data_IF_068349329916
#
_entry.id   IF_068349329916
#
_cell.length_a   1.000
_cell.length_b   1.000
_cell.length_c   1.000
_cell.angle_alpha   90.00
_cell.angle_beta   90.00
_cell.angle_gamma   90.00
#
_symmetry.space_group_name_H-M   'P 1'
#
loop_
_entity.id
_entity.type
_entity.pdbx_description
1 polymer ?
#
# COMPACT_ATOMS: atom_id res chain seq x y z
N UNK A 1 11.34 69.00 -23.11
CA UNK A 1 12.29 67.87 -22.92
C UNK A 1 12.55 67.97 -21.75
N UNK A 2 11.76 66.82 -20.42
CA UNK A 2 12.62 66.34 -19.05
C UNK A 2 11.58 65.46 -18.70
N UNK A 3 10.71 64.39 -19.48
CA UNK A 3 10.19 63.52 -18.70
C UNK A 3 11.08 62.01 -18.27
N UNK A 4 11.72 62.14 -18.44
CA UNK A 4 13.05 60.83 -18.24
C UNK A 4 13.86 60.86 -17.18
N UNK A 5 14.17 62.21 -16.51
CA UNK A 5 15.12 62.33 -15.62
C UNK A 5 14.30 62.19 -13.82
N UNK A 6 12.64 62.31 -14.10
CA UNK A 6 11.76 62.23 -13.07
C UNK A 6 11.58 60.66 -12.69
N UNK A 7 11.51 60.02 -13.74
CA UNK A 7 11.45 58.34 -13.18
C UNK A 7 12.48 57.79 -13.27
N UNK A 8 13.73 58.10 -13.20
CA UNK A 8 14.54 57.38 -13.27
C UNK A 8 15.45 58.15 -11.55
N UNK A 9 15.42 59.31 -10.83
CA UNK A 9 14.84 59.50 -9.50
C UNK A 9 14.28 58.98 -8.80
N UNK A 10 12.68 58.85 -9.25
CA UNK A 10 11.85 58.16 -8.48
C UNK A 10 11.68 56.21 -8.36
N UNK A 11 12.48 55.89 -9.30
CA UNK A 11 12.97 54.58 -9.18
C UNK A 11 14.43 53.92 -8.46
N UNK A 12 15.33 55.20 -8.34
CA UNK A 12 16.35 54.77 -7.98
C UNK A 12 16.24 55.10 -6.27
N UNK A 13 14.80 56.20 -6.11
CA UNK A 13 14.85 56.20 -4.67
C UNK A 13 13.46 55.04 -4.21
N UNK A 14 13.24 54.41 -4.73
CA UNK A 14 12.53 53.12 -4.76
C UNK A 14 13.23 52.00 -4.62
N UNK A 15 14.35 51.94 -5.00
CA UNK A 15 14.88 50.81 -4.46
C UNK A 15 15.69 50.80 -3.43
N UNK A 16 16.07 52.37 -3.29
CA UNK A 16 16.91 53.14 -1.86
C UNK A 16 15.96 52.54 -0.94
N UNK A 17 15.02 52.83 -1.04
CA UNK A 17 13.81 52.68 0.46
C UNK A 17 13.62 50.84 0.55
N UNK A 18 13.45 50.04 -0.39
CA UNK A 18 13.35 49.04 -0.58
C UNK A 18 14.41 48.13 -0.18
N UNK A 19 16.34 48.53 -0.67
CA UNK A 19 17.08 47.97 0.68
C UNK A 19 17.24 48.93 1.84
N UNK A 20 16.80 49.31 2.29
CA UNK A 20 16.75 50.50 3.10
C UNK A 20 15.80 49.33 4.56
N UNK A 21 14.66 49.04 3.92
CA UNK A 21 13.80 48.23 4.59
C UNK A 21 14.25 46.51 4.52
N UNK A 22 15.18 46.32 3.54
CA UNK A 22 15.23 44.89 3.85
C UNK A 22 16.45 44.62 4.83
N UNK A 23 17.26 45.47 5.30
CA UNK A 23 18.20 45.25 6.41
C UNK A 23 17.78 45.14 7.77
N UNK A 24 16.65 45.41 8.27
CA UNK A 24 15.71 45.22 9.63
C UNK A 24 14.67 43.85 9.01
N UNK A 25 14.62 43.92 7.96
CA UNK A 25 13.81 42.09 7.39
C UNK A 25 14.82 41.11 7.39
N UNK A 26 16.09 41.18 7.22
CA UNK A 26 16.97 40.20 7.10
C UNK A 26 17.41 39.98 8.82
N UNK A 27 17.48 41.69 9.51
CA UNK A 27 18.23 40.96 10.75
C UNK A 27 16.67 40.08 11.40
N UNK A 28 15.55 40.64 11.26
CA UNK A 28 14.54 39.69 11.62
C UNK A 28 14.37 38.22 11.43
N UNK A 29 14.69 37.91 10.28
CA UNK A 29 14.83 36.51 9.71
C UNK A 29 15.99 36.16 10.34
N UNK A 30 17.57 36.39 10.69
CA UNK A 30 17.98 35.71 10.72
C UNK A 30 17.60 35.43 12.56
N UNK A 31 16.90 36.42 12.91
CA UNK A 31 16.94 35.86 14.70
C UNK A 31 15.71 34.91 14.86
N UNK A 32 14.78 34.51 13.55
CA UNK A 32 14.36 33.28 13.47
C UNK A 32 14.73 32.16 13.50
N UNK A 33 15.91 32.46 12.38
CA UNK A 33 16.80 31.21 12.20
C UNK A 33 17.41 30.64 13.63
N UNK A 34 17.86 31.87 14.03
CA UNK A 34 18.63 31.31 15.15
C UNK A 34 17.92 30.74 16.69
N UNK A 35 16.59 30.94 16.13
CA UNK A 35 15.54 30.65 17.25
C UNK A 35 14.82 29.25 17.29
N UNK A 36 14.84 29.31 15.75
CA UNK A 36 14.22 27.80 15.25
C UNK A 36 15.35 26.65 15.13
N UNK A 37 16.83 27.14 14.68
CA UNK A 37 17.53 26.54 15.31
C UNK A 37 17.95 25.75 16.84
N UNK A 38 17.49 26.62 17.45
CA UNK A 38 17.96 26.41 19.04
C UNK A 38 16.20 25.39 19.58
N UNK A 39 15.09 25.67 18.71
CA UNK A 39 14.09 24.73 18.72
C UNK A 39 13.95 23.43 18.49
N UNK A 40 14.44 23.81 17.22
CA UNK A 40 14.89 22.03 16.61
C UNK A 40 15.84 21.31 16.87
N UNK A 41 16.81 21.74 17.57
CA UNK A 41 17.81 20.58 18.53
C UNK A 41 16.95 20.44 19.37
N UNK A 42 16.14 21.15 20.04
CA UNK A 42 15.51 20.59 21.35
C UNK A 42 14.60 19.78 21.10
N UNK A 43 13.16 19.58 19.75
CA UNK A 43 12.67 19.40 19.25
C UNK A 43 13.14 17.50 18.84
N UNK A 44 14.56 17.65 17.96
CA UNK A 44 14.97 16.36 17.80
C UNK A 44 15.21 15.44 18.88
N UNK A 45 15.53 16.04 20.51
CA UNK A 45 16.20 15.28 21.43
C UNK A 45 14.66 14.77 21.81
N UNK A 46 13.58 15.68 21.60
CA UNK A 46 12.52 15.36 22.24
C UNK A 46 11.69 13.55 21.37
N UNK A 47 11.82 13.96 20.44
CA UNK A 47 11.25 12.86 19.20
C UNK A 47 12.10 11.97 19.38
N UNK A 48 13.26 11.64 19.35
CA UNK A 48 14.01 10.82 19.74
C UNK A 48 13.67 10.15 20.92
N UNK A 49 13.58 10.97 22.06
CA UNK A 49 13.21 10.16 23.76
C UNK A 49 11.84 9.48 23.41
N UNK A 50 10.98 10.00 22.44
CA UNK A 50 10.18 9.43 22.41
C UNK A 50 9.35 8.60 21.64
N UNK A 51 10.56 8.33 20.23
CA UNK A 51 11.17 6.90 19.93
C UNK A 51 11.13 5.68 20.54
N UNK A 52 12.06 6.69 21.34
CA UNK A 52 12.77 5.29 22.36
C UNK A 52 12.21 4.66 23.31
N UNK A 53 10.76 5.73 23.41
CA UNK A 53 9.78 4.81 24.30
C UNK A 53 8.39 3.99 23.90
N UNK A 54 8.36 4.50 22.66
CA UNK A 54 7.15 3.50 22.23
C UNK A 54 7.41 2.35 21.61
N UNK A 55 8.38 2.08 21.04
CA UNK A 55 8.80 0.52 21.04
C UNK A 55 9.18 -0.03 19.59
N UNK A 56 9.09 1.60 18.54
CA UNK A 56 8.52 1.52 17.36
C UNK A 56 10.04 1.13 16.55
N UNK A 57 11.03 1.00 17.63
CA UNK A 57 12.10 0.72 16.60
C UNK A 57 12.37 -0.99 16.46
N UNK A 58 11.81 -1.64 17.24
CA UNK A 58 11.31 -3.12 16.89
C UNK A 58 10.71 -3.46 15.70
N UNK A 59 9.51 -2.98 15.25
CA UNK A 59 8.91 -3.09 14.26
C UNK A 59 9.50 -2.29 12.71
N UNK A 60 10.52 -1.60 13.13
CA UNK A 60 11.43 -1.36 12.08
C UNK A 60 12.43 -1.78 11.68
N UNK A 61 12.84 -2.44 12.69
CA UNK A 61 13.89 -3.36 12.94
C UNK A 61 13.54 -4.56 12.19
N UNK A 62 12.36 -5.16 12.02
CA UNK A 62 11.96 -6.28 11.64
C UNK A 62 11.45 -6.05 10.22
N UNK A 63 11.56 -4.77 9.45
CA UNK A 63 11.51 -4.72 8.03
C UNK A 63 12.85 -3.89 7.02
N UNK A 64 12.80 -4.52 6.20
CA UNK A 64 14.03 -4.05 4.98
C UNK A 64 14.87 -2.49 5.76
N UNK A 65 13.88 -1.77 6.04
CA UNK A 65 14.49 -0.33 6.18
C UNK A 65 15.00 -0.20 7.75
N UNK A 66 15.00 -1.11 8.81
CA UNK A 66 16.15 -1.25 9.61
C UNK A 66 17.40 -1.99 9.26
N UNK A 67 17.47 -2.56 8.16
CA UNK A 67 19.01 -3.22 8.10
C UNK A 67 19.39 -2.03 7.06
N UNK A 68 19.05 -1.06 6.36
CA UNK A 68 19.40 0.23 6.11
C UNK A 68 20.35 1.13 6.38
N UNK A 69 18.78 0.98 7.57
CA UNK A 69 19.40 2.22 9.15
C UNK A 69 20.41 1.75 9.96
N UNK A 70 21.01 0.63 9.51
CA UNK A 70 21.84 0.08 10.63
C UNK A 70 21.98 -0.77 11.58
N UNK A 71 20.58 -1.68 11.85
CA UNK A 71 20.34 -2.78 12.42
C UNK A 71 20.14 -2.56 14.10
N UNK A 72 20.06 -1.54 14.31
CA UNK A 72 19.95 -1.08 15.65
C UNK A 72 18.95 -0.05 15.88
N UNK A 73 18.26 -0.11 17.15
CA UNK A 73 17.38 0.40 18.14
C UNK A 73 17.17 2.08 17.83
N UNK A 74 18.74 2.41 18.40
CA UNK A 74 18.87 3.69 18.58
C UNK A 74 19.06 4.64 17.08
N UNK A 75 19.51 3.13 16.45
CA UNK A 75 19.86 4.24 14.66
C UNK A 75 18.40 4.87 14.12
N UNK A 76 17.42 3.77 14.76
CA UNK A 76 16.03 4.24 13.93
C UNK A 76 15.52 5.47 14.77
N UNK A 77 15.54 5.28 16.09
CA UNK A 77 15.08 7.00 17.02
C UNK A 77 15.55 8.14 16.54
N UNK A 78 17.19 7.10 16.34
CA UNK A 78 18.08 8.60 15.79
C UNK A 78 17.56 9.52 14.70
N UNK A 79 17.29 8.71 13.46
CA UNK A 79 16.96 9.13 12.21
C UNK A 79 15.68 9.50 12.09
N UNK A 80 14.36 9.11 13.00
CA UNK A 80 13.01 10.02 13.34
C UNK A 80 13.83 11.38 14.14
N UNK A 81 14.58 11.77 14.80
CA UNK A 81 15.03 12.87 15.85
C UNK A 81 15.56 13.26 14.58
N UNK A 82 16.45 13.00 13.81
CA UNK A 82 17.29 13.67 13.01
C UNK A 82 16.05 14.62 11.91
N UNK A 83 15.03 13.67 11.58
CA UNK A 83 13.75 14.20 10.42
C UNK A 83 13.11 15.23 11.18
N UNK A 84 13.04 14.47 12.03
CA UNK A 84 11.85 16.17 12.91
C UNK A 84 12.84 17.26 13.33
N UNK A 85 14.48 17.05 13.54
CA UNK A 85 15.18 18.27 13.50
C UNK A 85 15.00 19.28 12.23
N UNK A 86 15.35 18.30 10.89
CA UNK A 86 15.20 19.16 9.94
C UNK A 86 13.78 19.42 9.18
N UNK A 87 12.91 18.92 10.09
CA UNK A 87 11.40 19.47 9.67
C UNK A 87 11.08 20.65 10.79
N UNK A 88 11.66 20.56 11.48
CA UNK A 88 11.65 22.29 12.40
C UNK A 88 12.37 23.12 11.58
N UNK A 89 13.90 22.96 11.19
CA UNK A 89 14.48 23.89 10.50
C UNK A 89 14.28 23.90 9.38
N UNK A 90 12.67 23.24 8.66
CA UNK A 90 12.13 23.46 7.33
C UNK A 90 11.44 25.04 7.67
N UNK A 91 10.22 24.80 8.72
CA UNK A 91 9.39 25.71 9.41
C UNK A 91 10.14 27.09 9.71
N UNK A 92 11.33 27.07 10.29
CA UNK A 92 12.23 28.05 10.95
C UNK A 92 12.73 28.89 9.49
N UNK A 93 13.36 28.11 8.33
CA UNK A 93 13.54 28.92 7.22
C UNK A 93 12.53 29.38 6.60
N UNK A 94 11.37 29.02 6.69
CA UNK A 94 10.02 29.14 6.12
C UNK A 94 9.57 30.64 6.81
N UNK A 95 9.52 30.49 7.94
CA UNK A 95 8.99 31.81 9.13
C UNK A 95 10.48 32.95 8.37
N UNK A 96 11.62 32.82 8.33
CA UNK A 96 12.32 33.93 8.11
C UNK A 96 12.53 34.31 6.81
N UNK A 97 11.79 33.78 5.64
CA UNK A 97 11.84 34.24 4.73
C UNK A 97 10.76 34.72 4.34
N UNK A 98 9.53 34.29 4.81
CA UNK A 98 7.94 35.51 5.30
C UNK A 98 8.60 36.47 5.74
N UNK A 99 9.10 36.53 6.80
CA UNK A 99 9.62 38.16 7.40
C UNK A 99 10.42 38.66 6.27
N UNK A 100 11.28 38.18 5.17
CA UNK A 100 12.51 38.90 4.80
C UNK A 100 11.37 39.41 3.04
N UNK A 101 9.99 39.12 3.72
CA UNK A 101 8.84 39.50 1.89
C UNK A 101 9.20 38.95 1.00
N UNK A 102 9.68 38.23 0.61
CA UNK A 102 10.63 37.63 -0.78
C UNK A 102 8.83 36.83 -1.20
N UNK A 103 7.75 37.27 -2.18
CA UNK A 103 6.56 37.22 -2.04
C UNK A 103 6.78 35.66 -2.98
N UNK A 104 7.89 35.27 -3.98
CA UNK A 104 8.02 34.01 -3.89
C UNK A 104 8.17 32.70 -3.29
N UNK A 105 9.14 33.30 -1.96
CA UNK A 105 9.00 32.21 -1.15
C UNK A 105 8.11 32.26 -0.05
N UNK A 106 7.48 33.09 0.10
CA UNK A 106 6.18 33.22 0.62
C UNK A 106 4.81 32.31 0.49
N UNK A 107 5.07 31.87 -1.18
CA UNK A 107 4.07 31.31 -1.22
C UNK A 107 5.00 29.82 -1.49
N UNK A 108 5.91 29.11 -1.55
CA UNK A 108 6.20 28.09 -1.66
C UNK A 108 6.83 27.51 0.07
N UNK A 109 6.51 28.49 0.99
CA UNK A 109 6.45 28.16 2.52
C UNK A 109 4.96 27.94 2.87
N UNK A 110 3.68 28.59 2.77
CA UNK A 110 2.34 28.16 2.50
C UNK A 110 2.46 26.90 2.15
N UNK A 111 2.54 26.81 0.98
CA UNK A 111 2.51 25.26 0.29
C UNK A 111 2.92 24.45 1.02
N UNK A 112 4.10 24.18 1.42
CA UNK A 112 5.09 23.68 2.31
C UNK A 112 4.45 23.02 3.92
N UNK A 113 3.79 24.06 4.19
CA UNK A 113 3.27 24.18 5.67
C UNK A 113 2.02 23.62 5.27
N UNK A 114 1.07 23.55 3.90
CA UNK A 114 -0.08 23.15 4.16
C UNK A 114 -0.06 21.51 3.93
N UNK A 115 1.48 21.00 3.72
CA UNK A 115 1.71 20.00 3.62
C UNK A 115 1.87 18.90 4.71
N UNK A 116 2.22 19.97 5.49
CA UNK A 116 2.41 19.05 7.34
C UNK A 116 1.50 18.52 7.69
N UNK A 117 -0.05 18.66 7.91
CA UNK A 117 -1.03 17.84 8.10
C UNK A 117 -1.44 17.02 7.38
N UNK A 118 -1.04 16.50 5.74
CA UNK A 118 -0.81 15.72 4.84
C UNK A 118 -0.33 14.59 5.08
N UNK A 119 1.20 15.40 5.37
CA UNK A 119 2.36 14.12 5.78
C UNK A 119 1.95 13.30 7.54
N UNK A 120 1.68 14.56 8.40
CA UNK A 120 1.53 13.32 9.79
C UNK A 120 0.24 12.16 9.10
N UNK A 121 -1.08 12.92 8.54
CA UNK A 121 -1.94 11.83 7.94
C UNK A 121 -1.67 10.54 7.64
N UNK A 122 -0.32 10.92 6.77
CA UNK A 122 -0.02 9.37 5.54
C UNK A 122 1.19 8.81 7.11
N UNK A 123 1.94 9.39 7.87
CA UNK A 123 2.50 8.44 8.81
C UNK A 123 1.75 7.93 9.75
N UNK A 124 0.40 8.47 9.76
CA UNK A 124 -0.22 7.30 10.99
C UNK A 124 -0.79 6.35 10.30
N UNK A 125 -1.40 6.45 8.48
CA UNK A 125 -1.49 5.64 7.93
C UNK A 125 -0.49 4.63 7.94
N UNK A 126 0.64 4.76 7.65
CA UNK A 126 1.78 3.80 7.73
C UNK A 126 1.82 3.06 8.64
N UNK A 127 1.52 3.80 9.68
CA UNK A 127 1.90 3.15 11.06
C UNK A 127 0.51 2.08 11.52
N UNK A 128 -0.46 2.87 11.36
CA UNK A 128 -1.64 1.99 11.19
C UNK A 128 -1.57 0.32 10.59
N UNK A 129 -1.20 0.50 9.28
CA UNK A 129 -1.61 0.23 8.03
C UNK A 129 -0.59 -1.48 8.26
N UNK A 130 0.91 -1.18 9.58
CA UNK A 130 2.46 -2.12 9.18
C UNK A 130 1.31 -2.58 10.95
N UNK A 131 1.09 -2.29 11.67
CA UNK A 131 0.05 -2.73 13.10
C UNK A 131 -0.84 -4.08 12.48
N UNK A 132 -1.68 -3.75 11.41
CA UNK A 132 -2.48 -4.36 10.38
C UNK A 132 -1.87 -5.17 10.04
N UNK A 133 -0.65 -5.24 8.58
CA UNK A 133 0.20 -6.64 8.31
C UNK A 133 0.74 -7.34 9.64
N UNK A 134 1.11 -6.71 10.44
CA UNK A 134 1.70 -7.53 10.97
C UNK A 134 0.74 -8.52 12.06
N UNK A 135 -0.78 -8.30 12.18
CA UNK A 135 -1.44 -8.70 13.15
C UNK A 135 -2.31 -9.87 11.69
N UNK A 136 -2.17 -9.47 10.79
CA UNK A 136 -2.81 -10.73 9.76
C UNK A 136 -1.49 -11.44 9.57
N UNK A 137 -0.17 -10.92 9.38
CA UNK A 137 0.76 -11.87 9.32
C UNK A 137 1.17 -12.89 10.30
N UNK A 138 1.10 -12.73 11.71
CA UNK A 138 0.96 -13.76 12.42
C UNK A 138 -0.09 -14.23 12.63
N UNK A 139 -1.68 -14.05 12.24
CA UNK A 139 -2.83 -14.94 12.26
C UNK A 139 -2.59 -15.87 10.99
N UNK A 140 -1.98 -15.60 10.14
CA UNK A 140 -1.44 -16.84 8.79
C UNK A 140 -0.47 -17.65 9.28
N UNK A 141 0.47 -17.38 10.29
CA UNK A 141 1.42 -18.28 10.94
C UNK A 141 1.01 -18.80 11.88
N UNK A 142 0.49 -18.20 12.73
CA UNK A 142 0.12 -18.85 14.12
C UNK A 142 -1.42 -20.10 13.71
N UNK A 143 -1.93 -19.85 12.36
CA UNK A 143 -3.31 -20.93 12.58
C UNK A 143 -2.64 -22.02 12.56
N UNK A 144 -3.20 -23.29 13.11
CA UNK A 144 -2.66 -24.38 12.76
C UNK A 144 -2.85 -25.56 11.97
N UNK A 145 -3.61 -24.98 10.88
CA UNK A 145 -3.36 -25.27 9.00
C UNK A 145 -1.86 -24.97 8.29
N UNK A 146 -0.94 -24.46 8.84
CA UNK A 146 -0.02 -23.66 8.26
C UNK A 146 1.32 -24.65 9.09
N UNK A 147 0.69 -25.76 9.87
CA UNK A 147 1.99 -26.28 9.95
C UNK A 147 2.91 -27.51 9.64
N UNK A 148 2.20 -28.14 8.51
CA UNK A 148 2.24 -29.18 7.72
C UNK A 148 3.24 -28.98 6.25
N UNK A 149 3.11 -27.86 5.75
CA UNK A 149 4.08 -27.69 4.52
C UNK A 149 5.38 -26.32 4.45
N UNK A 150 6.08 -26.76 3.78
CA UNK A 150 7.14 -25.76 4.07
C UNK A 150 7.21 -24.14 3.13
N UNK A 151 5.72 -24.24 2.33
CA UNK A 151 4.56 -23.25 1.42
C UNK A 151 4.67 -22.34 2.48
N UNK A 152 4.05 -22.55 3.96
CA UNK A 152 3.13 -21.48 4.19
C UNK A 152 3.82 -20.41 4.93
N UNK A 153 5.26 -20.53 5.28
CA UNK A 153 5.96 -19.20 5.65
C UNK A 153 6.45 -18.45 5.04
N UNK A 154 6.07 -18.92 3.03
CA UNK A 154 6.23 -18.14 2.25
C UNK A 154 5.29 -17.18 1.86
N UNK A 155 4.02 -17.75 2.12
CA UNK A 155 2.89 -17.03 1.95
C UNK A 155 2.47 -16.12 2.75
N UNK A 156 2.75 -16.49 4.06
CA UNK A 156 2.53 -15.34 5.10
C UNK A 156 3.69 -14.83 5.26
N UNK A 157 5.20 -14.37 4.86
CA UNK A 157 6.22 -13.20 4.32
C UNK A 157 5.42 -13.03 3.11
N UNK A 158 5.08 -13.07 2.61
CA UNK A 158 4.63 -12.77 1.44
C UNK A 158 3.21 -11.63 0.98
N UNK A 159 2.52 -12.29 2.26
CA UNK A 159 1.49 -11.34 2.65
C UNK A 159 1.41 -10.25 3.18
N UNK A 160 2.45 -10.33 4.25
CA UNK A 160 3.10 -9.49 5.69
C UNK A 160 3.65 -8.17 4.59
N UNK A 161 4.37 -8.50 3.82
CA UNK A 161 5.63 -7.97 2.51
C UNK A 161 4.57 -6.84 1.72
N UNK A 162 3.34 -7.81 1.37
CA UNK A 162 2.35 -6.82 0.19
C UNK A 162 1.78 -6.17 1.09
N UNK A 163 1.17 -6.54 2.19
CA UNK A 163 0.49 -5.67 3.23
C UNK A 163 1.52 -4.69 3.30
N UNK A 164 2.72 -4.42 4.19
CA UNK A 164 3.21 -3.50 4.18
C UNK A 164 3.68 -2.60 2.76
N UNK A 165 3.64 -3.20 1.52
CA UNK A 165 4.04 -2.20 0.51
C UNK A 165 2.66 -1.50 0.33
N UNK A 166 1.39 -1.78 0.15
CA UNK A 166 0.02 -1.48 0.57
C UNK A 166 0.19 -0.24 1.61
N UNK A 167 0.59 -0.56 2.26
CA UNK A 167 0.66 0.39 3.30
C UNK A 167 1.22 1.98 3.05
N UNK A 168 2.25 1.48 2.49
CA UNK A 168 3.69 2.36 2.46
C UNK A 168 2.44 3.28 1.01
N UNK A 169 2.16 2.73 0.03
CA UNK A 169 1.46 3.42 -0.78
C UNK A 169 0.30 4.12 -0.53
N UNK A 170 -0.52 4.02 0.36
CA UNK A 170 -1.65 4.33 0.94
C UNK A 170 -0.94 5.42 1.78
N UNK A 171 0.07 5.42 2.12
CA UNK A 171 0.51 6.27 3.24
C UNK A 171 0.54 7.58 2.43
N UNK A 172 1.93 7.11 1.30
CA UNK A 172 2.47 8.22 0.65
C UNK A 172 1.20 8.99 -0.55
N UNK A 173 0.23 7.87 -0.45
CA UNK A 173 -0.65 9.27 -1.31
C UNK A 173 -1.71 9.71 -0.34
N UNK A 174 -2.11 9.54 0.41
CA UNK A 174 -2.22 10.44 1.98
C UNK A 174 -1.32 11.69 1.90
N UNK A 175 0.10 11.30 1.89
CA UNK A 175 0.98 13.01 1.99
C UNK A 175 0.70 13.86 1.20
N UNK A 176 -0.15 13.31 -0.17
CA UNK A 176 -0.39 14.05 -1.11
C UNK A 176 1.32 13.84 -2.40
N UNK A 177 1.84 12.94 -1.99
CA UNK A 177 2.69 12.48 -3.08
C UNK A 177 2.26 11.69 -4.26
N UNK A 178 2.62 12.03 -5.43
CA UNK A 178 1.84 10.96 -6.46
C UNK A 178 2.90 9.50 -7.14
N UNK A 179 1.43 8.60 -6.08
CA UNK A 179 2.23 7.49 -6.38
C UNK A 179 1.45 6.49 -7.85
N UNK A 180 1.26 7.17 -9.11
CA UNK A 180 0.57 7.10 -9.87
C UNK A 180 1.64 5.88 -10.33
N UNK A 181 3.11 6.22 -10.51
CA UNK A 181 3.87 5.09 -11.11
C UNK A 181 3.92 3.84 -9.78
N UNK A 182 3.97 4.08 -8.48
CA UNK A 182 3.94 2.75 -8.29
C UNK A 182 2.67 1.97 -8.29
N UNK A 183 1.33 2.76 -8.44
CA UNK A 183 -0.13 2.11 -8.85
C UNK A 183 0.40 1.39 -9.96
N UNK A 184 1.00 2.17 -10.72
CA UNK A 184 1.24 0.91 -12.00
C UNK A 184 1.82 -0.03 -12.22
N UNK A 185 2.85 -0.15 -11.75
CA UNK A 185 4.25 -1.38 -11.13
C UNK A 185 3.24 -2.30 -10.15
N UNK A 186 2.61 -1.79 -9.46
CA UNK A 186 1.85 -2.64 -8.60
C UNK A 186 1.03 -3.35 -9.02
N UNK A 187 -0.49 -2.87 -10.24
CA UNK A 187 -1.08 -3.69 -11.31
C UNK A 187 -0.47 -4.42 -12.19
N UNK A 188 0.84 -4.19 -12.79
CA UNK A 188 1.39 -4.99 -13.25
C UNK A 188 2.03 -6.50 -13.00
N UNK A 189 2.55 -5.84 -11.68
CA UNK A 189 2.80 -7.33 -10.93
C UNK A 189 1.73 -8.04 -10.59
N UNK A 190 0.37 -7.04 -10.24
CA UNK A 190 -0.73 -8.30 -9.88
C UNK A 190 -1.25 -9.36 -10.81
N UNK A 191 -1.65 -8.51 -12.01
CA UNK A 191 -1.64 -8.92 -13.37
C UNK A 191 -1.03 -10.17 -13.57
N UNK A 192 0.83 -9.84 -13.28
CA UNK A 192 1.72 -10.91 -13.51
C UNK A 192 1.03 -12.51 -12.86
N UNK A 193 0.69 -12.05 -11.56
CA UNK A 193 0.38 -12.81 -10.56
C UNK A 193 -0.94 -13.48 -10.97
N UNK A 194 -1.71 -12.99 -10.99
CA UNK A 194 -3.17 -13.60 -11.00
C UNK A 194 -2.77 -14.09 -12.49
N UNK A 195 -2.24 -13.74 -13.97
CA UNK A 195 -2.22 -14.77 -14.83
C UNK A 195 -1.27 -16.10 -14.74
N UNK A 196 0.16 -16.42 -13.16
CA UNK A 196 0.74 -16.80 -13.47
C UNK A 196 -0.24 -17.90 -12.48
N UNK A 197 -0.88 -17.84 -11.61
CA UNK A 197 -2.14 -18.33 -10.77
C UNK A 197 -3.05 -18.93 -11.88
N UNK A 198 -3.66 -18.56 -12.50
CA UNK A 198 -5.19 -18.47 -13.46
C UNK A 198 -4.47 -19.83 -14.60
N UNK A 199 -3.02 -19.95 -14.99
CA UNK A 199 -2.51 -20.93 -15.44
C UNK A 199 -2.01 -21.94 -14.66
N UNK A 200 -1.53 -21.81 -13.78
CA UNK A 200 -1.52 -23.01 -12.70
C UNK A 200 -2.50 -23.60 -12.50
N UNK A 201 -3.18 -22.83 -11.85
CA UNK A 201 -4.97 -23.73 -11.19
C UNK A 201 -5.64 -24.43 -12.25
N UNK A 202 -6.27 -23.34 -13.55
CA UNK A 202 -6.64 -23.72 -14.85
C UNK A 202 -5.70 -24.97 -15.67
N UNK A 203 -4.25 -24.93 -15.55
CA UNK A 203 -3.79 -25.94 -16.26
C UNK A 203 -3.93 -27.23 -15.68
N UNK A 204 -3.70 -27.00 -14.21
CA UNK A 204 -4.08 -28.62 -13.11
C UNK A 204 -5.48 -28.96 -13.23
N UNK A 205 -6.60 -28.22 -13.24
CA UNK A 205 -8.22 -28.59 -13.68
C UNK A 205 -7.69 -29.00 -14.98
N UNK A 206 -7.28 -28.67 -15.77
CA UNK A 206 -7.91 -29.11 -17.28
C UNK A 206 -6.73 -30.64 -17.76
N UNK A 207 -6.09 -30.45 -17.11
CA UNK A 207 -5.44 -32.08 -17.13
C UNK A 207 -6.24 -33.44 -15.85
N UNK A 208 -6.21 -32.84 -14.61
CA UNK A 208 -7.37 -33.56 -13.77
C UNK A 208 -8.68 -34.31 -14.53
N UNK A 209 -9.16 -33.14 -15.49
CA UNK A 209 -10.83 -33.61 -16.42
C UNK A 209 -10.38 -34.57 -17.26
N UNK A 210 -8.88 -33.74 -18.09
CA UNK A 210 -8.72 -35.23 -19.10
C UNK A 210 -8.41 -36.28 -18.57
N UNK A 211 -7.90 -36.07 -17.51
CA UNK A 211 -7.76 -37.94 -16.84
C UNK A 211 -8.97 -38.39 -16.55
N UNK A 212 -9.34 -38.08 -15.70
CA UNK A 212 -10.95 -38.19 -15.28
C UNK A 212 -11.46 -38.65 -16.52
N UNK A 213 -12.15 -37.92 -17.45
CA UNK A 213 -12.99 -38.28 -18.88
C UNK A 213 -12.41 -39.92 -19.88
N UNK A 214 -11.18 -39.53 -19.54
CA UNK A 214 -10.82 -40.67 -20.15
C UNK A 214 -10.30 -42.23 -19.74
N UNK A 215 -10.10 -42.15 -18.30
CA UNK A 215 -11.13 -43.05 -17.42
C UNK A 215 -12.43 -43.30 -17.08
N UNK A 216 -13.12 -42.95 -17.64
CA UNK A 216 -14.83 -42.92 -17.31
C UNK A 216 -15.39 -42.95 -18.62
N UNK A 217 -14.65 -42.66 -20.04
CA UNK A 217 -15.18 -42.72 -21.15
C UNK A 217 -15.24 -44.08 -21.70
N UNK A 218 -14.84 -44.97 -21.47
CA UNK A 218 -15.01 -46.26 -21.92
C UNK A 218 -16.14 -47.03 -21.27
N UNK A 219 -16.26 -46.78 -19.76
CA UNK A 219 -17.91 -47.16 -19.37
C UNK A 219 -18.99 -46.52 -20.04
N UNK A 220 -19.03 -45.12 -20.09
CA UNK A 220 -19.93 -44.67 -20.78
C UNK A 220 -20.74 -44.79 -22.57
N UNK A 221 -19.18 -45.15 -22.90
CA UNK A 221 -19.60 -45.57 -24.19
C UNK A 221 -20.37 -46.83 -24.34
N UNK A 222 -19.60 -47.91 -23.39
CA UNK A 222 -20.13 -49.27 -22.96
C UNK A 222 -21.66 -49.07 -22.97
N UNK A 223 -22.32 -48.17 -21.59
CA UNK A 223 -23.36 -48.53 -21.45
C UNK A 223 -24.42 -47.48 -22.68
N UNK A 224 -24.06 -46.70 -23.31
CA UNK A 224 -24.82 -46.21 -24.47
C UNK A 224 -24.84 -47.00 -25.71
N UNK A 225 -23.89 -48.09 -25.66
CA UNK A 225 -24.09 -48.76 -26.69
C UNK A 225 -25.14 -49.80 -26.37
N UNK A 226 -24.82 -50.45 -25.12
CA UNK A 226 -25.78 -51.83 -24.61
C UNK A 226 -27.11 -50.84 -24.51
N UNK A 227 -27.88 -50.02 -24.63
CA UNK A 227 -29.11 -49.15 -24.47
C UNK A 227 -30.00 -49.27 -26.04
N UNK A 228 -28.96 -48.85 -27.15
CA UNK A 228 -28.39 -48.76 -28.77
C UNK A 228 -29.18 -50.40 -29.32
N UNK A 229 -28.21 -51.78 -28.41
CA UNK A 229 -27.92 -52.72 -28.45
C UNK A 229 -29.58 -53.80 -28.51
N UNK A 230 -30.37 -53.03 -26.88
CA UNK A 230 -31.24 -53.99 -26.96
C UNK A 230 -32.54 -53.65 -28.06
N UNK A 231 -32.82 -54.41 -29.09
CA UNK A 231 -33.80 -54.43 -29.99
C UNK A 231 -35.39 -53.87 -28.59
N UNK A 232 -35.92 -53.10 -29.68
CA UNK A 232 -37.25 -53.14 -28.78
C UNK A 232 -37.93 -54.20 -29.44
N UNK A 233 -38.30 -55.18 -28.56
CA UNK A 233 -38.70 -56.20 -28.84
C UNK A 233 -40.81 -55.28 -28.57
N UNK A 234 -41.21 -56.39 -29.89
CA UNK A 234 -42.63 -55.54 -30.39
C UNK A 234 -43.59 -55.90 -29.10
N UNK A 235 -44.59 -54.68 -28.23
CA UNK A 235 -45.21 -55.74 -27.27
C UNK A 235 -46.12 -56.09 -28.13
N UNK A 236 -46.35 -57.71 -27.77
CA UNK A 236 -46.91 -58.84 -28.09
C UNK A 236 -48.06 -58.78 -26.91
N UNK A 237 -49.06 -58.20 -27.67
CA UNK A 237 -50.21 -58.29 -27.22
C UNK A 237 -50.85 -59.63 -26.23
N UNK A 238 -51.26 -58.93 -25.07
CA UNK A 238 -51.88 -59.32 -23.49
C UNK A 238 -53.68 -59.70 -24.39
N UNK A 239 -53.72 -60.93 -25.42
CA UNK A 239 -54.99 -61.23 -25.69
C UNK A 239 -54.98 -62.54 -24.69
N UNK A 240 -54.90 -62.75 -23.54
CA UNK A 240 -55.74 -63.88 -22.69
C UNK A 240 -56.70 -63.96 -21.92
N UNK A 241 -58.02 -64.13 -22.28
CA UNK A 241 -59.07 -64.55 -21.87
C UNK A 241 -60.05 -65.41 -23.26
N UNK A 242 -61.37 -66.02 -23.36
CA UNK A 242 -61.14 -67.03 -22.05
C UNK A 242 -61.25 -68.81 -22.48
N UNK A 243 -61.01 -69.80 -21.29
CA UNK A 243 -62.07 -70.87 -21.22
C UNK A 243 -61.87 -71.63 -19.94
N UNK A 244 -63.40 -72.12 -20.01
CA UNK A 244 -63.45 -73.12 -19.15
C UNK A 244 -64.44 -73.09 -17.70
N UNK A 245 -65.42 -73.36 -18.06
CA UNK A 245 -66.27 -73.54 -16.69
C UNK A 245 -66.12 -75.21 -16.39
N UNK A 246 -66.22 -75.81 -15.17
CA UNK A 246 -66.65 -76.48 -14.69
C UNK A 246 -66.74 -76.85 -13.03
N UNK A 247 -67.90 -77.36 -12.08
CA UNK A 247 -67.66 -78.16 -10.84
C UNK A 247 -68.11 -76.69 -9.88
N UNK A 248 -69.41 -76.95 -9.31
CA UNK A 248 -70.09 -78.03 -8.52
C UNK A 248 -69.35 -78.57 -7.40
N UNK A 249 -69.64 -77.95 -6.22
CA UNK A 249 -70.12 -79.32 -4.69
C UNK A 249 -70.36 -78.05 -3.75
N UNK A 250 -71.75 -78.04 -3.08
CA UNK A 250 -71.80 -78.15 -1.66
C UNK A 250 -71.82 -76.45 -1.03
#
# INVERSE_FOLDING_TARGET
MYPLQVTLTESVAELTNAVLAFVPRLAGALLILIVGWFIGSITARLITRLADRVEVDKAVLATPVGKILGGTERAVSGAFGTLGKWFVYAIAVLAAADVLAVDLFSEWVSTAASYAPSFVAGLLVIVLGFVVADFIGDAITRTRAATETPYTSVFAVGTRMFLYFTAVVIGLSTMGIDVAILFTIAQAFAWGIAAALAIGVGGAVAFGARDYVSANVERWMGSARSVAATPVSPMGGDGDSPEGASAADD
#
